data_IF_683301308277
#
_entry.id   IF_683301308277
#
_cell.length_a   1.000
_cell.length_b   1.000
_cell.length_c   1.000
_cell.angle_alpha   90.00
_cell.angle_beta   90.00
_cell.angle_gamma   90.00
#
_symmetry.space_group_name_H-M   'P 1'
#
loop_
_entity.id
_entity.type
_entity.pdbx_description
1 polymer ?
#
# COMPACT_ATOMS: atom_id res chain seq x y z
N UNK A 1 15.18 -46.29 -0.03
CA UNK A 1 13.99 -45.55 -1.14
C UNK A 1 12.49 -45.18 -0.43
N UNK A 2 12.42 -44.65 0.33
CA UNK A 2 10.91 -44.12 0.52
C UNK A 2 10.49 -43.40 1.34
N UNK A 3 10.18 -42.44 0.88
CA UNK A 3 9.93 -41.18 1.86
C UNK A 3 9.77 -39.44 1.21
N UNK A 4 9.81 -39.35 -0.04
CA UNK A 4 9.98 -38.40 -0.49
C UNK A 4 8.45 -37.88 -1.41
N UNK A 5 7.21 -37.98 -1.24
CA UNK A 5 6.06 -38.27 -1.62
C UNK A 5 4.64 -37.76 -0.78
N UNK A 6 5.24 -37.56 0.65
CA UNK A 6 4.31 -37.07 1.46
C UNK A 6 4.11 -35.64 1.93
N UNK A 7 4.54 -35.05 1.45
CA UNK A 7 4.96 -33.24 1.47
C UNK A 7 4.18 -32.48 0.39
N UNK A 8 3.93 -33.11 -0.67
CA UNK A 8 3.24 -31.78 -1.88
C UNK A 8 1.81 -31.66 -1.83
N UNK A 9 1.42 -33.05 -1.25
CA UNK A 9 -0.19 -33.15 -1.04
C UNK A 9 -0.86 -31.95 -0.04
N UNK A 10 0.32 -31.71 1.22
CA UNK A 10 -0.95 -30.93 2.10
C UNK A 10 -0.66 -29.25 1.49
N UNK A 11 0.43 -28.75 0.92
CA UNK A 11 0.84 -27.56 0.35
C UNK A 11 -0.11 -26.89 -1.08
N UNK A 12 -0.42 -28.41 -1.46
CA UNK A 12 -1.76 -27.79 -2.86
C UNK A 12 -2.98 -27.96 -2.06
N UNK A 13 -3.81 -27.99 -0.67
CA UNK A 13 -4.80 -28.22 -0.34
C UNK A 13 -5.21 -27.16 0.22
N UNK A 14 -4.43 -26.32 0.67
CA UNK A 14 -3.92 -24.81 1.31
C UNK A 14 -4.65 -23.71 0.58
N UNK A 15 -3.49 -24.08 -0.64
CA UNK A 15 -3.87 -22.67 -1.87
C UNK A 15 -4.72 -22.87 -2.28
N UNK A 16 -5.49 -24.06 -2.89
CA UNK A 16 -6.97 -24.22 -3.05
C UNK A 16 -8.06 -23.80 -2.30
N UNK A 17 -8.36 -24.12 -0.78
CA UNK A 17 -9.11 -23.98 0.08
C UNK A 17 -8.78 -21.82 0.16
N UNK A 18 -7.92 -21.22 0.04
CA UNK A 18 -7.47 -20.05 0.33
C UNK A 18 -8.06 -19.50 -1.16
N UNK A 19 -7.88 -19.87 -2.21
CA UNK A 19 -8.61 -19.85 -3.60
C UNK A 19 -10.43 -19.59 -3.59
N UNK A 20 -11.02 -20.72 -2.79
CA UNK A 20 -12.24 -20.97 -2.62
C UNK A 20 -12.72 -20.02 -1.33
N UNK A 21 -11.81 -19.54 -0.66
CA UNK A 21 -12.58 -18.89 0.20
C UNK A 21 -12.65 -17.39 -0.24
N UNK A 22 -12.19 -17.21 -0.77
CA UNK A 22 -11.92 -15.88 -1.85
C UNK A 22 -12.88 -15.45 -2.82
N UNK A 23 -13.76 -16.67 -3.43
CA UNK A 23 -14.33 -17.29 -4.36
C UNK A 23 -15.79 -17.03 -3.72
N UNK A 24 -15.94 -17.66 -2.29
CA UNK A 24 -16.86 -17.68 -1.58
C UNK A 24 -17.47 -16.16 -1.16
N UNK A 25 -16.92 -15.69 -1.12
CA UNK A 25 -16.75 -14.09 -0.68
C UNK A 25 -17.23 -13.24 -2.09
N UNK A 26 -17.15 -14.09 -3.08
CA UNK A 26 -17.71 -13.02 -4.27
C UNK A 26 -19.36 -14.00 -4.91
N UNK A 27 -19.71 -14.91 -3.75
CA UNK A 27 -21.29 -15.20 -3.89
C UNK A 27 -21.99 -13.84 -3.56
N UNK A 28 -22.23 -13.13 -4.85
CA UNK A 28 -23.63 -12.18 -4.55
C UNK A 28 -24.42 -12.51 -3.41
N UNK A 29 -23.72 -12.26 -2.25
CA UNK A 29 -24.42 -11.98 -1.14
C UNK A 29 -25.98 -10.94 -1.47
N UNK A 30 -27.19 -11.35 -1.56
CA UNK A 30 -28.53 -10.71 -1.98
C UNK A 30 -28.42 -9.85 -0.80
N UNK A 31 -27.67 -9.36 -0.08
CA UNK A 31 -27.69 -8.58 1.27
C UNK A 31 -27.34 -7.51 0.72
N UNK A 32 -27.98 -6.54 0.06
CA UNK A 32 -27.71 -5.09 -0.22
C UNK A 32 -26.75 -5.17 1.41
N UNK A 33 -25.67 -4.90 0.84
CA UNK A 33 -24.24 -4.33 1.87
C UNK A 33 -25.18 -2.83 2.15
N UNK A 34 -26.09 -2.64 3.42
CA UNK A 34 -26.94 -1.48 3.64
C UNK A 34 -25.32 -0.75 3.81
N UNK A 35 -24.96 0.11 2.81
CA UNK A 35 -24.09 1.35 3.12
C UNK A 35 -24.35 1.94 4.40
N UNK A 36 -24.20 1.48 5.77
CA UNK A 36 -24.22 2.26 7.14
C UNK A 36 -24.36 3.49 7.12
N UNK A 37 -25.16 4.13 6.48
CA UNK A 37 -24.95 5.91 6.22
C UNK A 37 -25.00 6.17 7.35
N UNK A 38 -23.57 6.36 7.72
CA UNK A 38 -23.18 6.74 9.35
C UNK A 38 -22.37 5.87 10.05
N UNK A 39 -22.01 4.89 10.44
CA UNK A 39 -21.02 4.04 10.13
C UNK A 39 -19.70 4.70 9.91
N UNK A 40 -18.54 4.98 11.05
CA UNK A 40 -17.54 5.40 11.11
C UNK A 40 -16.55 4.38 11.02
N UNK A 41 -17.00 3.00 10.61
CA UNK A 41 -16.56 1.70 10.35
C UNK A 41 -16.42 1.53 9.36
N UNK A 42 -16.13 0.77 8.36
CA UNK A 42 -15.33 0.20 7.17
C UNK A 42 -14.56 -0.65 6.66
N UNK A 43 -14.77 -1.87 5.86
CA UNK A 43 -13.57 -2.59 5.52
C UNK A 43 -13.23 -2.26 4.12
N UNK A 44 -12.42 -2.78 3.49
CA UNK A 44 -11.45 -2.29 2.23
C UNK A 44 -10.81 -3.55 1.62
N UNK A 45 -10.42 -3.74 0.24
CA UNK A 45 -9.47 -4.65 -0.31
C UNK A 45 -9.50 -4.09 -1.27
N UNK A 46 -7.89 -3.72 -1.98
CA UNK A 46 -7.79 -3.65 -3.14
C UNK A 46 -6.85 -5.39 -3.30
N UNK A 47 -7.08 -5.58 -4.82
CA UNK A 47 -6.71 -6.87 -5.00
C UNK A 47 -5.84 -5.78 -6.38
N UNK A 48 -4.27 -5.88 -6.46
CA UNK A 48 -3.53 -5.67 -7.34
C UNK A 48 -2.81 -6.87 -8.00
N UNK A 49 -2.32 -6.73 -9.65
CA UNK A 49 -1.56 -7.50 -10.19
C UNK A 49 -0.48 -7.96 -9.40
N UNK A 50 0.52 -6.74 -9.15
CA UNK A 50 1.89 -6.46 -8.21
C UNK A 50 1.74 -5.90 -6.83
N UNK A 51 2.84 -5.40 -6.10
CA UNK A 51 2.84 -4.47 -5.20
C UNK A 51 4.40 -3.52 -5.75
N UNK A 52 3.75 -2.89 -5.93
CA UNK A 52 4.80 -0.69 -6.42
C UNK A 52 4.56 -0.22 -5.61
N UNK A 53 5.54 0.15 -4.89
CA UNK A 53 5.33 1.62 -3.33
C UNK A 53 6.58 2.24 -3.97
N UNK A 54 6.34 3.23 -4.09
CA UNK A 54 7.10 4.68 -4.72
C UNK A 54 7.87 4.00 -5.28
N UNK A 55 7.84 3.56 -6.50
CA UNK A 55 8.49 3.16 -7.58
C UNK A 55 9.50 1.78 -6.81
N UNK A 56 9.13 0.78 -6.48
CA UNK A 56 9.68 -0.16 -5.61
C UNK A 56 8.66 -0.96 -5.79
N UNK A 57 9.74 -1.97 -6.14
CA UNK A 57 8.60 -3.43 -6.54
C UNK A 57 9.31 -4.46 -5.02
N UNK A 58 8.03 -4.63 -4.14
CA UNK A 58 7.65 -5.55 -3.19
C UNK A 58 7.16 -6.88 -3.16
N UNK A 59 5.92 -7.03 -4.51
CA UNK A 59 5.18 -8.57 -5.02
C UNK A 59 5.61 -8.33 -5.83
N UNK A 60 5.91 -9.39 -6.93
CA UNK A 60 6.00 -9.95 -7.82
C UNK A 60 4.67 -10.59 -8.08
N UNK A 61 4.05 -10.84 -7.56
CA UNK A 61 3.00 -11.96 -7.42
C UNK A 61 1.55 -10.93 -7.31
N UNK A 62 0.49 -11.28 -7.50
CA UNK A 62 -1.03 -10.92 -7.20
C UNK A 62 -0.87 -10.24 -5.39
N UNK A 63 -1.22 -9.53 -4.89
CA UNK A 63 -1.19 -8.98 -3.91
C UNK A 63 -2.43 -8.06 -3.34
N UNK A 64 -2.86 -8.68 -2.45
CA UNK A 64 -4.39 -8.64 -1.20
C UNK A 64 -3.62 -7.43 -0.66
N UNK A 65 -4.72 -6.52 -0.60
CA UNK A 65 -4.08 -4.96 0.56
C UNK A 65 -5.88 -4.96 1.20
N UNK A 66 -6.04 -5.84 2.62
CA UNK A 66 -6.94 -5.75 3.17
C UNK A 66 -7.07 -4.46 4.20
N UNK A 67 -8.20 -3.98 4.76
CA UNK A 67 -8.07 -2.53 5.53
C UNK A 67 -9.19 -3.02 6.35
N UNK A 68 -9.39 -2.56 7.70
CA UNK A 68 -10.50 -1.88 8.87
C UNK A 68 -10.10 -0.78 8.40
N UNK A 69 -11.05 0.37 8.88
CA UNK A 69 -10.96 1.52 8.69
C UNK A 69 -11.92 2.37 9.47
N UNK A 70 -11.27 3.03 10.38
CA UNK A 70 -12.24 4.27 10.93
C UNK A 70 -12.26 5.97 10.61
N UNK A 71 -13.29 6.04 10.90
CA UNK A 71 -13.04 7.62 10.02
C UNK A 71 -14.28 8.48 10.41
N UNK A 72 -13.98 9.70 10.83
CA UNK A 72 -14.54 10.21 11.66
C UNK A 72 -13.78 11.87 11.57
N UNK A 73 -15.26 12.83 10.81
CA UNK A 73 -14.95 13.60 10.26
C UNK A 73 -13.28 14.59 9.66
N UNK A 74 -12.79 14.73 10.15
CA UNK A 74 -10.75 14.82 9.69
C UNK A 74 -10.21 14.00 9.91
N UNK A 75 -10.57 13.12 10.99
CA UNK A 75 -9.45 11.79 11.55
C UNK A 75 -9.76 10.50 10.70
N UNK A 76 -8.75 9.81 10.17
CA UNK A 76 -8.85 8.42 9.43
C UNK A 76 -7.64 7.86 10.54
N UNK A 77 -8.20 6.32 11.37
CA UNK A 77 -7.59 5.58 11.21
C UNK A 77 -7.62 3.98 10.93
N UNK A 78 -6.58 3.74 10.06
CA UNK A 78 -6.79 2.25 9.50
C UNK A 78 -5.64 1.28 9.66
N UNK A 79 -5.99 -0.35 9.82
CA UNK A 79 -4.95 -1.12 9.96
C UNK A 79 -5.10 -2.03 8.81
N UNK A 80 -4.52 -2.28 8.46
CA UNK A 80 -4.14 -2.40 6.59
C UNK A 80 -2.94 -3.91 6.84
N UNK A 81 -3.07 -4.19 5.56
CA UNK A 81 -1.46 -5.15 5.08
C UNK A 81 -1.65 -5.74 3.67
N UNK A 82 -0.83 -6.12 2.97
CA UNK A 82 -0.11 -6.08 1.90
C UNK A 82 0.14 -7.96 1.76
N UNK A 83 -0.34 -8.61 0.96
CA UNK A 83 -0.44 -9.96 1.21
C UNK A 83 -0.19 -10.65 0.06
N UNK A 84 1.32 -11.02 -0.45
CA UNK A 84 1.28 -11.76 -2.22
C UNK A 84 0.79 -12.82 -1.93
N UNK A 85 0.17 -13.36 -2.74
CA UNK A 85 -0.48 -14.65 -2.85
C UNK A 85 0.46 -15.62 -3.05
N UNK A 86 1.57 -15.80 -4.00
CA UNK A 86 3.15 -16.79 -3.57
C UNK A 86 4.09 -16.42 -2.49
N UNK A 87 3.27 -15.76 -1.62
CA UNK A 87 4.07 -15.73 -0.18
C UNK A 87 5.41 -14.85 0.06
N UNK A 88 5.57 -14.05 -0.96
CA UNK A 88 6.99 -13.25 -1.30
C UNK A 88 7.15 -12.14 -0.37
N UNK A 89 6.06 -11.65 0.26
CA UNK A 89 5.66 -10.46 0.67
C UNK A 89 4.79 -10.53 1.66
N UNK A 90 4.55 -9.70 2.86
CA UNK A 90 3.68 -9.90 3.87
C UNK A 90 3.74 -8.37 4.88
N UNK A 91 2.57 -7.96 4.80
CA UNK A 91 3.37 -6.72 5.79
C UNK A 91 1.72 -6.41 6.38
N UNK A 92 1.90 -5.78 7.84
CA UNK A 92 0.71 -5.08 8.46
C UNK A 92 0.95 -3.73 8.92
N UNK A 93 0.42 -3.26 8.89
CA UNK A 93 0.43 -1.23 9.08
C UNK A 93 -0.84 -1.25 9.44
N UNK A 94 -0.53 0.09 10.40
CA UNK A 94 -1.40 1.33 11.17
C UNK A 94 -0.89 2.33 10.69
N UNK A 95 -1.99 2.79 10.40
CA UNK A 95 -1.60 4.31 9.92
C UNK A 95 -2.86 5.23 10.82
N UNK A 96 -2.31 6.51 10.90
CA UNK A 96 -3.17 7.65 11.52
C UNK A 96 -3.14 8.92 10.54
N UNK A 97 -4.21 9.43 10.35
CA UNK A 97 -4.35 11.03 9.66
C UNK A 97 -5.01 11.62 10.14
N UNK A 98 -5.15 12.84 10.11
CA UNK A 98 -6.02 14.09 10.41
C UNK A 98 -5.43 15.09 9.35
N UNK A 99 -6.69 15.54 8.45
CA UNK A 99 -7.03 16.58 7.72
C UNK A 99 -7.19 17.51 8.31
N UNK A 100 -6.65 19.13 7.99
CA UNK A 100 -6.82 20.44 8.38
C UNK A 100 -7.43 21.17 7.34
N UNK A 101 -8.42 21.86 7.44
CA UNK A 101 -8.94 22.68 6.57
C UNK A 101 -9.31 21.54 4.96
N UNK A 102 -9.24 20.74 4.99
CA UNK A 102 -9.29 19.89 3.53
C UNK A 102 -8.22 20.00 2.76
N UNK A 103 -7.12 20.42 3.13
CA UNK A 103 -6.01 21.07 2.15
C UNK A 103 -4.88 20.30 2.82
N UNK A 104 -4.64 19.75 4.15
CA UNK A 104 -3.22 19.22 4.47
C UNK A 104 -3.35 18.32 5.59
N UNK A 105 -2.68 17.35 5.20
CA UNK A 105 -3.18 15.91 6.34
C UNK A 105 -1.71 15.68 6.31
N UNK A 106 -2.02 15.35 7.94
CA UNK A 106 -0.58 14.88 9.05
C UNK A 106 -1.03 13.37 9.05
N UNK A 107 0.21 12.76 8.59
CA UNK A 107 0.34 11.44 8.58
C UNK A 107 0.93 10.48 9.28
N UNK A 108 0.61 9.35 10.42
CA UNK A 108 1.91 8.84 11.35
C UNK A 108 1.19 7.66 10.62
N UNK A 109 1.89 6.74 10.39
CA UNK A 109 1.85 5.16 9.45
C UNK A 109 3.38 4.11 10.36
N UNK A 110 3.12 3.30 10.74
CA UNK A 110 3.95 1.70 11.34
C UNK A 110 3.55 1.04 9.94
N UNK A 111 4.52 0.86 9.31
CA UNK A 111 5.09 -0.55 8.57
C UNK A 111 5.45 -1.82 9.06
N UNK A 112 5.55 -2.64 9.33
CA UNK A 112 5.81 -4.03 9.79
C UNK A 112 6.00 -5.04 8.87
N UNK A 113 6.99 -5.58 8.61
CA UNK A 113 7.60 -6.37 7.57
C UNK A 113 8.18 -7.55 8.26
N UNK A 114 7.20 -8.81 8.39
CA UNK A 114 7.38 -9.88 9.03
C UNK A 114 8.51 -10.81 7.75
N UNK A 115 10.03 -10.81 8.19
CA UNK A 115 10.82 -11.51 7.23
C UNK A 115 10.66 -12.89 7.22
N UNK A 116 10.26 -13.19 5.76
CA UNK A 116 10.16 -14.81 5.78
C UNK A 116 11.65 -15.35 6.52
N UNK A 117 12.76 -14.86 6.25
CA UNK A 117 14.11 -15.97 7.14
C UNK A 117 14.17 -15.56 8.98
N UNK A 118 12.80 -15.05 9.40
CA UNK A 118 13.31 -15.10 11.13
C UNK A 118 13.82 -14.18 11.84
N UNK A 119 14.27 -12.56 10.65
CA UNK A 119 14.73 -11.70 11.10
C UNK A 119 14.04 -10.65 11.90
N UNK A 120 13.49 -10.29 12.50
CA UNK A 120 12.63 -9.72 12.84
C UNK A 120 11.36 -9.94 12.89
N UNK A 121 10.95 -11.15 12.83
CA UNK A 121 9.51 -11.38 12.91
C UNK A 121 8.67 -11.23 14.06
N UNK A 122 9.50 -10.41 15.08
CA UNK A 122 8.37 -10.55 16.22
C UNK A 122 7.63 -8.76 16.30
N UNK A 123 6.12 -9.05 16.59
CA UNK A 123 5.70 -7.48 16.36
C UNK A 123 6.07 -7.00 17.44
N UNK A 124 5.66 -7.07 18.62
CA UNK A 124 5.97 -6.80 19.39
C UNK A 124 7.61 -6.47 20.26
N UNK A 125 8.30 -6.36 19.13
CA UNK A 125 9.97 -6.11 19.57
C UNK A 125 9.99 -4.36 19.00
N UNK A 126 9.77 -3.70 19.76
CA UNK A 126 9.80 -2.53 19.71
C UNK A 126 11.17 -1.49 20.06
N UNK A 127 11.81 -2.27 20.60
CA UNK A 127 13.15 -1.83 20.53
C UNK A 127 13.79 -0.84 19.21
N UNK A 128 14.13 -0.06 19.83
CA UNK A 128 14.94 0.61 18.59
C UNK A 128 16.03 0.00 17.64
N UNK A 129 16.99 -0.37 18.85
CA UNK A 129 18.09 -1.62 18.34
C UNK A 129 17.92 -2.92 17.18
N UNK A 130 16.13 -3.39 17.25
CA UNK A 130 16.48 -4.31 16.82
C UNK A 130 14.86 -4.61 16.42
N UNK A 131 13.95 -3.44 16.07
CA UNK A 131 12.66 -3.43 16.16
C UNK A 131 12.76 -3.74 14.07
N UNK A 132 11.70 -4.50 13.87
CA UNK A 132 11.30 -4.43 12.21
C UNK A 132 10.41 -3.80 11.95
N UNK A 133 9.47 -2.64 12.76
CA UNK A 133 8.59 -1.60 12.11
C UNK A 133 10.06 -0.86 11.49
N UNK A 134 8.90 0.34 10.87
CA UNK A 134 9.05 1.47 9.96
C UNK A 134 8.26 2.62 10.28
N UNK A 135 8.15 3.35 11.43
CA UNK A 135 7.38 4.76 11.84
C UNK A 135 7.50 5.50 10.63
N UNK A 136 6.82 6.29 9.71
CA UNK A 136 6.43 7.29 8.88
C UNK A 136 5.84 8.52 9.65
N UNK A 137 6.22 9.30 9.56
CA UNK A 137 5.68 11.03 10.01
C UNK A 137 5.78 11.59 8.32
N UNK A 138 4.42 12.19 7.88
CA UNK A 138 4.22 12.58 6.60
C UNK A 138 3.38 13.61 6.84
N UNK A 139 3.41 14.82 5.69
CA UNK A 139 2.52 15.77 5.75
C UNK A 139 2.33 16.24 3.83
N UNK A 140 0.68 16.11 3.65
CA UNK A 140 0.42 16.15 1.83
C UNK A 140 -0.45 17.80 1.99
N UNK A 141 0.32 18.11 1.18
CA UNK A 141 -0.80 19.62 0.66
C UNK A 141 -1.55 19.24 -0.40
N UNK A 142 -2.80 19.73 -0.47
CA UNK A 142 -3.35 19.14 -1.52
C UNK A 142 -4.71 20.45 -1.23
N UNK A 143 -4.34 21.63 -2.14
CA UNK A 143 -5.36 22.46 -1.95
C UNK A 143 -6.57 22.28 -2.99
N UNK A 144 -7.72 22.84 -2.27
CA UNK A 144 -8.93 22.36 -3.24
C UNK A 144 -9.69 22.61 -4.19
N UNK A 145 -8.26 24.10 -4.75
CA UNK A 145 -8.92 24.81 -5.87
C UNK A 145 -7.71 24.16 -7.11
N UNK A 146 -6.80 23.54 -6.69
CA UNK A 146 -5.69 23.25 -7.58
C UNK A 146 -5.73 21.28 -7.67
N UNK A 147 -5.52 21.49 -9.01
CA UNK A 147 -5.87 19.40 -8.68
C UNK A 147 -4.21 18.96 -8.51
N UNK A 148 -3.53 19.36 -7.77
CA UNK A 148 -1.86 19.22 -7.27
C UNK A 148 -1.77 18.62 -5.98
N UNK A 149 -0.76 17.91 -5.37
CA UNK A 149 -0.34 17.40 -4.33
C UNK A 149 1.05 17.68 -4.34
N UNK A 150 1.30 17.88 -2.82
CA UNK A 150 2.99 17.86 -2.50
C UNK A 150 2.92 17.34 -1.44
N UNK A 151 3.48 15.84 -1.03
CA UNK A 151 3.69 15.17 -0.05
C UNK A 151 5.08 15.10 0.09
N UNK A 152 5.34 15.16 1.72
CA UNK A 152 6.35 14.76 2.40
C UNK A 152 6.35 13.42 3.45
N UNK A 153 7.20 12.68 3.44
CA UNK A 153 7.41 11.72 3.91
C UNK A 153 8.90 11.54 4.98
N UNK A 154 8.79 10.97 5.92
CA UNK A 154 10.25 11.10 6.68
C UNK A 154 10.11 9.79 7.30
N UNK A 155 10.75 8.61 7.58
CA UNK A 155 11.00 7.45 8.64
C UNK A 155 11.45 8.00 10.09
N UNK A 156 10.93 8.19 10.97
CA UNK A 156 11.09 9.09 12.15
C UNK A 156 11.69 8.07 13.16
N UNK A 157 11.36 6.67 12.82
CA UNK A 157 11.67 5.57 13.66
C UNK A 157 11.74 4.07 13.61
N UNK A 158 12.66 3.37 13.83
CA UNK A 158 12.92 1.93 13.51
C UNK A 158 13.96 1.57 12.60
N UNK A 159 13.51 0.30 11.72
CA UNK A 159 14.55 -0.38 11.02
C UNK A 159 15.47 0.26 10.07
N UNK A 160 14.91 1.55 9.41
CA UNK A 160 14.85 2.58 8.74
C UNK A 160 17.05 2.96 9.10
N UNK A 161 17.80 2.14 8.95
CA UNK A 161 19.24 2.45 9.39
C UNK A 161 20.32 2.03 8.19
N UNK A 162 21.63 3.13 8.56
CA UNK A 162 22.39 2.62 8.00
C UNK A 162 23.34 2.29 8.27
N UNK A 163 24.07 2.08 7.88
CA UNK A 163 25.25 0.98 7.57
C UNK A 163 25.99 0.56 8.59
N UNK A 164 26.19 2.25 9.48
CA UNK A 164 26.61 2.04 11.11
C UNK A 164 25.46 2.09 12.73
N UNK A 165 24.32 1.32 11.71
CA UNK A 165 23.28 1.43 12.84
C UNK A 165 22.41 2.67 13.16
N UNK A 166 22.96 3.48 12.56
CA UNK A 166 22.33 4.75 13.40
C UNK A 166 20.45 5.60 11.99
N UNK A 167 19.72 5.57 12.52
CA UNK A 167 18.53 6.33 11.90
C UNK A 167 18.78 6.96 10.88
N UNK A 168 18.56 6.58 9.80
CA UNK A 168 18.87 7.10 8.01
C UNK A 168 17.62 8.27 8.12
N UNK A 169 16.69 8.29 8.81
CA UNK A 169 15.69 9.20 8.30
C UNK A 169 15.26 9.83 7.19
N UNK A 170 15.08 8.06 6.41
CA UNK A 170 15.05 8.19 4.51
C UNK A 170 13.54 9.41 4.06
N UNK A 171 13.90 10.13 3.46
CA UNK A 171 13.04 11.19 3.33
C UNK A 171 12.65 11.07 2.04
N UNK A 172 11.22 11.26 1.56
CA UNK A 172 10.60 11.06 0.72
C UNK A 172 9.54 12.15 -0.06
N UNK A 173 10.12 12.96 -0.73
CA UNK A 173 8.68 13.76 -1.52
C UNK A 173 8.57 13.67 -2.78
N UNK A 174 7.12 13.93 -3.01
CA UNK A 174 6.29 13.43 -4.23
C UNK A 174 5.27 15.03 -4.52
N UNK A 175 5.47 15.64 -5.92
CA UNK A 175 4.42 15.97 -6.86
C UNK A 175 3.42 15.51 -7.17
N UNK A 176 2.45 15.52 -7.14
CA UNK A 176 1.19 14.85 -8.08
C UNK A 176 0.28 15.72 -8.54
N UNK A 177 -0.26 15.51 -9.71
CA UNK A 177 -1.17 15.80 -10.67
C UNK A 177 -2.55 15.54 -11.01
N UNK A 178 -4.24 15.44 -11.22
CA UNK A 178 -5.07 14.90 -10.57
C UNK A 178 -5.68 15.50 -11.62
N UNK A 179 -6.25 14.65 -12.70
CA UNK A 179 -7.23 15.12 -13.76
C UNK A 179 -8.49 14.45 -13.63
N UNK A 180 -9.78 15.03 -13.35
CA UNK A 180 -10.93 14.12 -13.63
C UNK A 180 -12.04 14.71 -15.07
N UNK A 181 -11.80 13.17 -15.04
CA UNK A 181 -12.89 13.51 -16.43
C UNK A 181 -14.02 13.71 -15.88
N UNK A 182 -15.33 14.47 -17.59
CA UNK A 182 -16.65 14.34 -17.28
C UNK A 182 -17.20 12.98 -16.74
N UNK A 183 -16.68 11.96 -16.93
CA UNK A 183 -17.47 10.82 -16.81
C UNK A 183 -16.84 10.00 -15.97
N UNK A 184 -15.93 11.20 -14.78
CA UNK A 184 -15.71 11.22 -13.07
C UNK A 184 -14.57 9.96 -13.20
N UNK A 185 -13.70 9.15 -14.54
CA UNK A 185 -12.48 8.86 -14.37
C UNK A 185 -11.25 9.35 -13.90
N UNK A 186 -10.36 9.15 -13.39
CA UNK A 186 -9.27 9.98 -13.28
C UNK A 186 -7.86 9.95 -13.77
N UNK A 187 -7.20 10.73 -14.30
CA UNK A 187 -5.77 10.78 -14.65
C UNK A 187 -4.87 11.47 -13.84
N UNK A 188 -3.87 10.34 -12.83
CA UNK A 188 -2.79 11.17 -12.33
C UNK A 188 -1.51 11.01 -12.84
N UNK A 189 -0.81 12.11 -12.26
CA UNK A 189 0.87 12.03 -12.59
C UNK A 189 1.94 12.32 -11.43
N UNK A 190 2.48 11.57 -11.05
CA UNK A 190 3.30 11.72 -9.90
C UNK A 190 4.84 12.03 -10.28
N UNK A 191 5.07 12.77 -9.28
CA UNK A 191 6.84 12.47 -9.52
C UNK A 191 7.55 12.56 -8.02
N UNK A 192 7.81 11.44 -7.67
CA UNK A 192 8.65 11.01 -6.43
C UNK A 192 10.26 11.06 -6.51
N UNK A 193 10.49 11.57 -5.29
CA UNK A 193 12.27 11.77 -5.18
C UNK A 193 12.59 11.76 -3.70
N UNK A 194 13.82 10.67 -3.39
CA UNK A 194 14.25 10.56 -2.40
C UNK A 194 14.96 11.87 -1.91
N UNK A 195 15.01 12.18 -0.55
CA UNK A 195 15.79 13.95 -0.47
C UNK A 195 17.12 13.34 0.29
N UNK A 196 17.59 12.40 0.99
CA UNK A 196 18.87 12.09 1.51
C UNK A 196 19.45 10.33 1.08
N UNK A 197 20.36 10.61 1.85
CA UNK A 197 20.48 9.30 1.76
C UNK A 197 20.15 7.85 2.07
N UNK A 198 18.94 7.27 1.80
CA UNK A 198 18.09 6.18 2.78
C UNK A 198 17.59 5.18 1.99
N UNK A 199 16.67 4.67 2.52
CA UNK A 199 16.12 3.24 2.18
C UNK A 199 15.27 3.00 0.43
N UNK A 200 15.15 4.10 0.00
CA UNK A 200 14.89 4.27 -1.48
C UNK A 200 15.96 3.91 -2.84
N UNK A 201 16.98 4.15 -1.92
CA UNK A 201 18.47 4.70 -2.71
C UNK A 201 19.39 3.18 -1.65
N UNK A 202 19.27 2.43 -1.11
CA UNK A 202 19.76 1.77 -0.61
C UNK A 202 20.93 1.62 0.17
N UNK A 203 20.91 3.20 0.70
CA UNK A 203 21.57 3.77 1.75
C UNK A 203 22.83 4.50 1.05
N UNK A 204 22.65 4.21 -0.56
CA UNK A 204 24.50 4.46 -1.32
C UNK A 204 24.14 5.81 -1.90
N UNK A 205 23.03 6.79 -2.49
CA UNK A 205 22.81 7.48 -2.77
C UNK A 205 21.65 8.81 -2.05
N UNK A 206 22.35 10.16 -2.49
CA UNK A 206 21.32 11.09 -2.22
C UNK A 206 20.16 11.33 -2.70
N UNK A 207 19.92 13.09 -3.17
CA UNK A 207 18.56 13.16 -4.20
C UNK A 207 18.95 12.22 -5.36
N UNK A 208 17.28 12.12 -5.50
CA UNK A 208 17.32 10.94 -6.81
C UNK A 208 15.37 10.79 -7.02
N UNK A 209 15.22 11.18 -8.35
CA UNK A 209 14.02 10.51 -8.74
C UNK A 209 13.86 8.76 -8.76
N UNK A 210 12.74 8.27 -7.73
CA UNK A 210 12.94 7.22 -7.58
C UNK A 210 11.71 6.22 -8.18
N UNK A 211 10.77 7.48 -8.00
CA UNK A 211 9.39 7.26 -8.50
C UNK A 211 8.56 8.81 -9.62
N UNK A 212 8.38 7.92 -11.02
CA UNK A 212 7.68 8.62 -11.89
C UNK A 212 6.33 7.82 -12.56
N UNK A 213 4.74 8.14 -11.93
CA UNK A 213 4.12 7.40 -12.29
C UNK A 213 2.68 7.97 -12.97
N UNK A 214 2.01 7.60 -13.68
CA UNK A 214 0.80 7.76 -14.93
C UNK A 214 -0.13 6.69 -14.12
N UNK A 215 -0.99 7.26 -13.41
CA UNK A 215 -2.08 5.95 -12.63
C UNK A 215 -3.81 6.51 -13.44
N UNK A 216 -4.41 5.42 -14.15
CA UNK A 216 -5.76 5.66 -14.51
C UNK A 216 -6.53 5.24 -13.70
N UNK A 217 -8.08 5.88 -13.36
CA UNK A 217 -8.45 4.99 -12.59
C UNK A 217 -10.01 5.52 -13.15
N UNK A 218 -10.63 4.02 -12.67
CA UNK A 218 -12.45 4.41 -13.78
C UNK A 218 -13.12 2.82 -12.91
N UNK A 219 -14.30 2.65 -13.79
CA UNK A 219 -15.47 2.02 -12.94
C UNK A 219 -15.37 0.54 -14.20
N UNK A 220 -15.63 -0.32 -13.87
CA UNK A 220 -16.36 -1.28 -14.72
C UNK A 220 -17.61 -1.72 -14.02
N UNK A 221 -18.17 -1.46 -15.19
CA UNK A 221 -19.85 -1.33 -14.61
C UNK A 221 -20.25 -2.60 -15.50
N UNK A 222 -21.18 -3.46 -14.73
CA UNK A 222 -22.51 -4.60 -14.94
C UNK A 222 -23.57 -4.39 -14.70
N UNK A 223 -24.47 -3.75 -15.09
CA UNK A 223 -25.56 -3.49 -14.95
C UNK A 223 -25.38 -3.07 -13.91
N UNK A 224 -26.47 -3.09 -12.91
CA UNK A 224 -26.34 -1.36 -11.22
C UNK A 224 -24.88 -1.78 -10.87
N UNK A 225 -23.69 -2.94 -10.96
CA UNK A 225 -22.54 -2.90 -10.21
C UNK A 225 -21.76 -2.21 -10.99
N UNK A 226 -20.68 -1.29 -10.01
CA UNK A 226 -19.73 -1.05 -10.56
C UNK A 226 -18.72 -1.28 -9.65
N UNK A 227 -17.56 -1.42 -10.00
CA UNK A 227 -16.06 -1.97 -9.88
C UNK A 227 -15.08 -0.92 -9.68
N UNK A 228 -14.57 -0.07 -9.33
CA UNK A 228 -13.57 0.84 -9.37
C UNK A 228 -12.70 -0.31 -9.63
N UNK A 229 -11.55 0.16 -10.51
CA UNK A 229 -10.57 -0.45 -11.29
C UNK A 229 -9.50 0.45 -11.90
N UNK A 230 -7.98 0.24 -11.74
CA UNK A 230 -7.33 1.49 -11.97
C UNK A 230 -6.42 0.33 -12.45
N UNK A 231 -5.13 1.07 -13.82
CA UNK A 231 -4.13 0.72 -13.93
C UNK A 231 -3.26 2.09 -14.00
N UNK A 232 -1.92 1.52 -13.50
CA UNK A 232 -0.55 2.06 -13.29
C UNK A 232 0.84 1.56 -14.29
N UNK A 233 1.34 2.89 -14.59
CA UNK A 233 2.87 3.09 -15.05
C UNK A 233 3.37 3.38 -14.20
N UNK A 234 4.47 2.67 -13.89
CA UNK A 234 5.52 2.91 -13.16
C UNK A 234 6.90 3.16 -13.25
N UNK A 235 7.83 4.00 -13.13
CA UNK A 235 9.19 3.92 -13.33
C UNK A 235 10.18 4.21 -12.35
N UNK A 236 10.86 3.38 -12.26
CA UNK A 236 12.22 3.88 -11.36
C UNK A 236 13.26 4.40 -12.08
N UNK A 237 13.17 5.52 -12.28
CA UNK A 237 14.95 6.28 -13.04
C UNK A 237 16.01 5.26 -12.13
N UNK A 238 16.28 5.43 -10.59
CA UNK A 238 17.21 5.65 -10.40
C UNK A 238 17.83 4.08 -10.09
N UNK A 239 16.45 3.03 -9.70
CA UNK A 239 17.07 1.24 -10.55
C UNK A 239 16.98 0.93 -12.27
N UNK A 240 16.40 2.08 -13.02
CA UNK A 240 16.08 1.78 -14.48
C UNK A 240 15.24 0.39 -14.89
N UNK A 241 13.89 0.77 -13.94
CA UNK A 241 13.17 -0.20 -13.84
C UNK A 241 11.76 0.84 -14.01
N UNK A 242 10.85 -0.41 -14.80
CA UNK A 242 9.41 -0.28 -15.23
C UNK A 242 8.32 -1.35 -14.57
N UNK A 243 7.14 -0.75 -14.36
CA UNK A 243 5.88 -1.49 -13.78
C UNK A 243 5.00 -0.89 -14.68
N UNK A 244 4.41 -2.24 -14.98
CA UNK A 244 2.79 -2.18 -14.88
C UNK A 244 1.91 -2.70 -13.73
N UNK A 245 1.16 -1.97 -13.67
CA UNK A 245 -0.08 -2.68 -12.98
C UNK A 245 -1.32 -2.24 -12.67
N UNK A 246 -2.14 -3.57 -12.40
CA UNK A 246 -3.60 -3.38 -12.32
C UNK A 246 -4.53 -3.79 -10.90
N UNK A 247 -5.33 -2.83 -10.71
CA UNK A 247 -6.20 -3.24 -9.52
C UNK A 247 -7.79 -3.00 -9.53
N UNK A 248 -7.68 -3.64 -8.98
CA UNK A 248 -9.48 -3.86 -8.75
C UNK A 248 -9.95 -3.23 -6.90
N UNK A 249 -10.90 -2.83 -6.60
CA UNK A 249 -10.85 -2.23 -5.12
C UNK A 249 -12.56 -2.98 -4.79
N UNK A 250 -12.61 -3.09 -3.86
CA UNK A 250 -13.59 -3.14 -2.66
C UNK A 250 -13.31 -2.62 -1.55
N UNK A 251 -14.50 -2.05 -1.51
CA UNK A 251 -15.03 -1.13 0.06
C UNK A 251 -16.97 -1.68 0.17
N UNK A 252 -16.73 -1.40 1.99
CA UNK A 252 -18.28 -1.43 2.15
C UNK A 252 -18.64 -0.15 2.22
N UNK A 253 -18.13 1.17 2.26
CA UNK A 253 -18.28 2.50 2.06
C UNK A 253 -18.71 3.01 0.92
#
# INVERSE_FOLDING_TARGET
>A
MNNMFGNMRAYGSLKLSLFIVCILCLKPFGSRAQANEGSPWYVSCELSSKYVWRGLEYGKSPTLFPSINYESGSFLAALSGAYAVDGSHQEVDLGLSYTIKDMVTLGLNDYFFPSAVGQNDSYFRLRHSDTGHNVEASATFAPTKLPMWLKLSCYVYGADKDSTGKQAYSTYAELGYQYVFKNEDKLSLALGANLNKGFYTDYERGANVVNIMLKYESWFTFNKFRLPVSASYVLNPYRNKSYFTFSVYFSTK
#
